data_IF_194130747099
#
_entry.id   IF_194130747099
#
_cell.length_a   1.000
_cell.length_b   1.000
_cell.length_c   1.000
_cell.angle_alpha   90.00
_cell.angle_beta   90.00
_cell.angle_gamma   90.00
#
_symmetry.space_group_name_H-M   'P 1'
#
loop_
_entity.id
_entity.type
_entity.pdbx_description
1 polymer ?
#
# COMPACT_ATOMS: atom_id res chain seq x y z
N UNK A 1 -64.27 -3.27 16.66
CA UNK A 1 -62.43 -2.38 17.22
C UNK A 1 -61.35 -3.36 17.13
N UNK A 2 -60.89 -3.35 16.24
CA UNK A 2 -59.31 -4.19 16.13
C UNK A 2 -58.25 -3.43 16.93
N UNK A 3 -57.90 -3.86 17.82
CA UNK A 3 -56.61 -3.21 18.83
C UNK A 3 -55.21 -3.63 17.97
N UNK A 4 -54.82 -2.54 17.92
CA UNK A 4 -53.61 -2.39 17.43
C UNK A 4 -52.39 -2.58 18.58
N UNK A 5 -52.16 -3.75 18.95
CA UNK A 5 -51.37 -4.34 19.94
C UNK A 5 -49.42 -4.69 19.45
N UNK A 6 -49.66 -3.30 18.80
CA UNK A 6 -48.08 -3.36 17.86
C UNK A 6 -46.84 -4.05 19.43
N UNK A 7 -46.74 -5.02 19.22
CA UNK A 7 -45.29 -5.23 20.35
C UNK A 7 -44.07 -4.15 20.65
N UNK A 8 -44.29 -4.04 21.73
CA UNK A 8 -43.44 -2.74 22.03
C UNK A 8 -41.62 -3.01 21.45
N UNK A 9 -41.77 -4.00 21.95
CA UNK A 9 -40.18 -5.13 21.61
C UNK A 9 -40.06 -4.81 19.98
N UNK A 10 -40.80 -4.98 18.87
CA UNK A 10 -40.38 -4.79 17.39
C UNK A 10 -40.43 -3.61 17.37
N UNK A 11 -41.04 -2.40 17.84
CA UNK A 11 -40.63 -1.02 17.45
C UNK A 11 -39.30 -0.35 18.42
N UNK A 12 -38.96 -0.94 19.72
CA UNK A 12 -37.45 -0.77 19.89
C UNK A 12 -36.68 -1.05 19.00
N UNK A 13 -36.70 -2.76 18.66
CA UNK A 13 -35.44 -2.74 17.49
C UNK A 13 -35.61 -2.08 16.55
N UNK A 14 -36.95 -1.49 15.85
CA UNK A 14 -36.56 -1.03 14.71
C UNK A 14 -36.01 0.57 14.69
N UNK A 15 -36.33 1.36 15.64
CA UNK A 15 -36.04 2.65 16.58
C UNK A 15 -34.31 2.65 16.56
N UNK A 16 -33.93 1.46 17.27
CA UNK A 16 -32.99 1.37 17.31
C UNK A 16 -31.95 0.85 16.62
N UNK A 17 -32.62 0.29 15.09
CA UNK A 17 -31.84 0.03 14.01
C UNK A 17 -32.06 1.20 13.21
N UNK A 18 -32.85 2.37 13.12
CA UNK A 18 -32.82 3.45 12.47
C UNK A 18 -32.03 4.38 12.78
N UNK A 19 -31.66 4.46 14.37
CA UNK A 19 -31.03 5.39 14.82
C UNK A 19 -29.62 5.40 14.19
N UNK A 20 -29.09 4.04 14.58
CA UNK A 20 -27.81 3.22 14.07
C UNK A 20 -27.67 3.79 12.65
N UNK A 21 -28.81 3.68 11.67
CA UNK A 21 -28.35 3.54 10.44
C UNK A 21 -28.04 5.37 10.02
N UNK A 22 -29.14 6.28 11.04
CA UNK A 22 -29.30 7.70 10.87
C UNK A 22 -28.04 8.13 11.42
N UNK A 23 -27.34 7.84 12.51
CA UNK A 23 -25.61 7.98 12.92
C UNK A 23 -25.02 7.67 12.13
N UNK A 24 -24.67 6.37 11.33
CA UNK A 24 -23.55 6.32 10.52
C UNK A 24 -23.87 7.42 9.42
N UNK A 25 -25.05 8.04 8.83
CA UNK A 25 -25.01 8.86 7.79
C UNK A 25 -24.51 10.15 8.49
N UNK A 26 -24.30 10.62 9.69
CA UNK A 26 -24.15 11.94 9.75
C UNK A 26 -22.73 12.25 10.48
N UNK A 27 -21.88 10.95 10.44
CA UNK A 27 -20.45 10.42 11.58
C UNK A 27 -19.58 11.50 10.07
N UNK A 28 -20.39 12.72 8.64
CA UNK A 28 -19.36 12.44 8.39
C UNK A 28 -19.07 14.37 7.92
N UNK A 29 -19.58 15.13 8.87
CA UNK A 29 -19.67 16.31 8.64
C UNK A 29 -18.65 16.88 9.95
N UNK A 30 -17.12 16.60 9.48
CA UNK A 30 -16.21 17.81 10.40
C UNK A 30 -15.97 18.81 9.75
N UNK A 31 -16.37 19.95 9.45
CA UNK A 31 -16.46 21.19 9.21
C UNK A 31 -14.74 21.86 9.22
N UNK A 32 -14.13 21.17 9.61
CA UNK A 32 -12.93 21.79 10.26
C UNK A 32 -11.10 21.11 9.69
N UNK A 33 -11.34 20.32 9.02
CA UNK A 33 -10.28 19.71 7.99
C UNK A 33 -10.46 19.85 6.66
N UNK A 34 -9.38 19.77 5.40
CA UNK A 34 -10.10 19.45 4.21
C UNK A 34 -10.05 18.24 3.76
N UNK A 35 -11.34 17.82 3.64
CA UNK A 35 -11.64 16.20 3.71
C UNK A 35 -10.62 15.96 2.24
N UNK A 36 -9.77 14.62 2.51
CA UNK A 36 -9.19 14.14 1.77
C UNK A 36 -10.12 12.95 0.60
N UNK A 37 -11.12 12.65 1.57
CA UNK A 37 -12.34 12.22 1.02
C UNK A 37 -12.50 12.69 -0.38
N UNK A 38 -12.53 11.60 -1.79
CA UNK A 38 -12.76 12.21 -2.96
C UNK A 38 -15.00 12.20 -2.69
N UNK A 39 -14.84 12.73 -3.89
CA UNK A 39 -16.14 13.03 -4.36
C UNK A 39 -17.02 12.09 -4.03
N UNK A 40 -18.00 11.88 -3.53
CA UNK A 40 -18.74 10.62 -3.35
C UNK A 40 -19.18 9.58 -4.06
N UNK A 41 -19.87 10.50 -5.06
CA UNK A 41 -20.11 10.09 -6.78
C UNK A 41 -18.94 9.23 -7.23
N UNK A 42 -17.98 10.00 -7.11
CA UNK A 42 -16.53 9.29 -7.71
C UNK A 42 -16.03 8.14 -6.94
N UNK A 43 -16.24 7.79 -5.30
CA UNK A 43 -15.63 6.95 -4.69
C UNK A 43 -15.48 5.78 -4.92
N UNK A 44 -16.62 5.23 -6.01
CA UNK A 44 -16.16 3.71 -6.47
C UNK A 44 -15.44 3.31 -7.38
N UNK A 45 -15.62 4.55 -8.71
CA UNK A 45 -14.15 4.62 -9.08
C UNK A 45 -12.73 4.76 -8.94
N UNK A 46 -12.65 5.72 -7.75
CA UNK A 46 -11.39 5.57 -6.71
C UNK A 46 -11.01 4.56 -5.99
N UNK A 47 -12.09 3.66 -6.00
CA UNK A 47 -11.48 2.49 -5.05
C UNK A 47 -11.19 1.26 -6.33
N UNK A 48 -11.89 1.40 -6.94
CA UNK A 48 -11.23 0.50 -8.22
C UNK A 48 -10.57 0.76 -8.54
N UNK A 49 -9.54 2.16 -8.73
CA UNK A 49 -8.41 2.73 -9.73
C UNK A 49 -7.08 2.36 -8.45
N UNK A 50 -7.64 2.85 -7.08
CA UNK A 50 -6.65 2.72 -6.28
C UNK A 50 -6.30 0.72 -5.56
N UNK A 51 -7.50 0.11 -6.70
CA UNK A 51 -7.17 -1.19 -6.02
C UNK A 51 -5.82 -2.30 -7.31
N UNK A 52 -6.62 -1.88 -8.31
CA UNK A 52 -6.08 -1.70 -9.23
C UNK A 52 -4.09 -1.05 -9.10
N UNK A 53 -4.14 0.07 -8.60
CA UNK A 53 -2.56 0.59 -9.02
C UNK A 53 -1.86 -0.04 -7.30
N UNK A 54 -2.76 -0.58 -6.30
CA UNK A 54 -2.41 -1.51 -5.32
C UNK A 54 -2.00 -2.79 -5.55
N UNK A 55 -2.61 -3.13 -6.49
CA UNK A 55 -1.99 -5.03 -7.28
C UNK A 55 -1.21 -4.48 -7.85
N UNK A 56 -1.09 -3.82 -8.73
CA UNK A 56 0.15 -3.87 -9.64
C UNK A 56 1.42 -3.44 -8.70
N UNK A 57 1.72 -2.59 -7.68
CA UNK A 57 2.81 -2.27 -6.76
C UNK A 57 2.70 -3.17 -5.85
N UNK A 58 1.74 -4.10 -5.90
CA UNK A 58 1.81 -5.35 -4.76
C UNK A 58 3.08 -6.75 -5.55
N UNK A 59 2.38 -6.48 -6.79
CA UNK A 59 2.78 -7.48 -7.48
C UNK A 59 4.37 -7.48 -7.80
N UNK A 60 4.82 -6.03 -8.03
CA UNK A 60 6.14 -5.86 -8.42
C UNK A 60 6.74 -5.84 -6.99
N UNK A 61 6.15 -5.51 -6.03
CA UNK A 61 6.93 -5.77 -4.32
C UNK A 61 7.50 -6.89 -4.01
N UNK A 62 6.29 -8.18 -4.66
CA UNK A 62 6.52 -9.18 -4.38
C UNK A 62 7.73 -9.88 -5.38
N UNK A 63 7.49 -9.49 -6.52
CA UNK A 63 8.94 -9.88 -7.34
C UNK A 63 9.86 -9.52 -6.83
N UNK A 64 10.30 -8.64 -6.47
CA UNK A 64 11.79 -8.07 -6.51
C UNK A 64 11.69 -8.82 -4.51
N UNK A 65 10.95 -8.72 -3.77
CA UNK A 65 11.55 -8.89 -2.50
C UNK A 65 11.81 -10.89 -2.67
N UNK A 66 10.86 -11.40 -3.53
CA UNK A 66 11.38 -13.37 -3.76
C UNK A 66 12.85 -12.73 -4.47
N UNK A 67 13.08 -12.06 -5.13
CA UNK A 67 14.44 -11.95 -5.96
C UNK A 67 15.32 -11.85 -4.66
N UNK A 68 15.52 -10.31 -3.95
CA UNK A 68 16.19 -9.97 -3.63
C UNK A 68 16.66 -11.27 -1.99
N UNK A 69 15.41 -11.23 -1.82
CA UNK A 69 15.57 -12.87 -0.48
C UNK A 69 16.10 -14.06 -1.08
N UNK A 70 16.18 -14.32 -2.12
CA UNK A 70 16.83 -15.24 -2.92
C UNK A 70 17.77 -15.28 -2.79
N UNK A 71 18.74 -14.61 -3.19
CA UNK A 71 19.96 -13.88 -3.94
C UNK A 71 20.87 -12.71 -3.43
N UNK A 72 20.70 -12.81 -1.46
CA UNK A 72 20.68 -11.52 -0.83
C UNK A 72 22.35 -11.66 -0.82
N UNK A 73 22.73 -12.86 -0.20
CA UNK A 73 24.37 -13.14 -0.65
C UNK A 73 25.12 -12.85 -1.64
N UNK A 74 24.49 -12.90 -2.94
CA UNK A 74 25.02 -12.03 -4.40
C UNK A 74 24.61 -10.89 -4.18
N UNK A 75 23.44 -10.58 -4.00
CA UNK A 75 23.28 -8.80 -4.10
C UNK A 75 24.01 -7.92 -3.16
N UNK A 76 24.57 -8.44 -2.02
CA UNK A 76 25.50 -7.78 -0.71
C UNK A 76 26.92 -8.00 -1.95
N UNK A 77 27.32 -8.62 -2.28
CA UNK A 77 28.59 -8.91 -3.31
C UNK A 77 28.60 -7.90 -4.20
N UNK A 78 27.42 -7.82 -5.01
CA UNK A 78 27.72 -6.90 -6.08
C UNK A 78 27.37 -5.45 -5.81
N UNK A 79 26.68 -4.99 -4.36
CA UNK A 79 26.73 -3.60 -3.65
C UNK A 79 28.07 -3.81 -3.71
N UNK A 80 28.67 -4.33 -2.58
CA UNK A 80 30.05 -3.97 -2.11
C UNK A 80 31.25 -3.67 -3.41
N UNK A 81 31.03 -4.49 -4.77
CA UNK A 81 31.68 -4.09 -5.71
C UNK A 81 31.13 -3.17 -6.55
N UNK A 82 29.81 -2.41 -5.86
CA UNK A 82 29.20 -1.23 -6.90
C UNK A 82 28.62 -1.58 -7.63
N UNK A 83 28.41 -3.08 -8.66
CA UNK A 83 28.05 -3.27 -9.57
C UNK A 83 27.85 -4.59 -9.90
N UNK A 84 27.04 -5.51 -10.46
CA UNK A 84 27.21 -6.72 -10.48
C UNK A 84 25.62 -7.51 -11.34
N UNK A 85 25.39 -8.46 -12.15
CA UNK A 85 24.50 -9.40 -12.66
C UNK A 85 23.16 -9.42 -11.36
N UNK A 86 23.20 -9.67 -10.48
CA UNK A 86 22.26 -9.60 -9.74
C UNK A 86 21.89 -8.51 -9.07
N UNK A 87 22.71 -7.22 -8.90
CA UNK A 87 21.96 -5.93 -8.89
C UNK A 87 21.62 -5.55 -9.75
N UNK A 88 22.02 -5.55 -11.18
CA UNK A 88 21.35 -5.17 -12.31
C UNK A 88 19.73 -5.80 -12.78
N UNK A 89 19.50 -6.77 -12.13
CA UNK A 89 18.13 -7.79 -12.51
C UNK A 89 17.33 -7.46 -11.05
N UNK A 90 18.16 -7.07 -9.75
CA UNK A 90 16.76 -6.31 -9.09
C UNK A 90 16.68 -5.02 -9.45
N UNK A 91 17.55 -4.24 -10.43
CA UNK A 91 17.45 -2.75 -10.66
C UNK A 91 16.22 -2.77 -11.84
N UNK A 92 16.29 -3.97 -12.22
CA UNK A 92 15.44 -3.99 -13.96
C UNK A 92 13.56 -4.49 -13.04
N UNK A 93 13.48 -5.41 -12.33
CA UNK A 93 12.46 -6.27 -11.40
C UNK A 93 12.01 -5.12 -10.42
N UNK A 94 12.92 -4.05 -10.09
CA UNK A 94 11.98 -3.37 -9.93
C UNK A 94 11.69 -1.63 -10.17
N UNK A 95 12.07 -1.67 -11.58
CA UNK A 95 12.57 -0.01 -12.50
C UNK A 95 12.62 0.35 -12.38
N UNK A 96 14.19 0.65 -11.87
CA UNK A 96 14.87 1.48 -10.91
C UNK A 96 15.37 2.39 -12.88
N UNK A 97 15.40 3.55 -13.00
CA UNK A 97 15.77 3.98 -14.27
C UNK A 97 17.43 3.59 -14.20
N UNK A 98 17.97 3.45 -15.49
CA UNK A 98 19.89 3.43 -15.84
C UNK A 98 20.20 4.58 -15.46
N UNK A 99 19.96 5.69 -15.54
CA UNK A 99 20.41 7.40 -14.71
C UNK A 99 20.21 6.75 -13.25
N UNK A 100 19.81 6.62 -12.54
CA UNK A 100 20.15 6.46 -11.01
C UNK A 100 20.20 5.19 -10.59
N UNK A 101 21.19 4.33 -11.61
CA UNK A 101 21.73 2.73 -10.88
C UNK A 101 22.98 3.25 -10.31
N UNK A 102 23.73 4.17 -11.03
CA UNK A 102 25.17 4.45 -9.98
C UNK A 102 24.88 5.43 -8.51
N UNK A 103 24.00 6.16 -8.88
CA UNK A 103 23.77 6.76 -7.58
C UNK A 103 23.07 5.81 -5.96
N UNK A 104 21.94 4.93 -6.68
CA UNK A 104 21.34 3.98 -6.26
C UNK A 104 22.40 2.96 -5.43
N UNK A 105 23.27 2.98 -6.29
CA UNK A 105 24.60 1.59 -5.72
C UNK A 105 25.46 2.44 -4.95
N UNK A 106 25.88 3.32 -5.40
CA UNK A 106 26.58 4.28 -4.01
C UNK A 106 25.48 4.72 -2.56
N UNK A 107 24.64 4.36 -2.83
CA UNK A 107 23.87 4.40 -1.45
C UNK A 107 23.69 3.36 -0.63
N UNK A 108 23.65 2.31 -1.33
CA UNK A 108 23.22 0.92 -1.51
C UNK A 108 24.61 0.25 -0.25
N UNK A 109 25.56 0.74 -0.96
CA UNK A 109 27.03 0.70 -0.43
C UNK A 109 27.41 0.81 0.41
N UNK A 110 27.06 2.41 1.49
CA UNK A 110 27.05 3.25 2.34
C UNK A 110 26.47 2.80 3.48
N UNK A 111 24.97 2.32 3.18
CA UNK A 111 24.32 1.66 4.10
C UNK A 111 24.71 0.19 4.89
N UNK A 112 24.85 0.05 5.89
CA UNK A 112 25.80 -1.58 6.32
C UNK A 112 23.94 -2.32 6.50
N UNK A 113 22.70 -0.71 6.91
CA UNK A 113 21.54 -2.14 7.25
C UNK A 113 20.88 -2.57 6.12
N UNK A 114 21.07 -1.62 4.53
CA UNK A 114 20.58 -2.19 3.03
C UNK A 114 21.61 -4.02 3.25
N UNK A 115 22.80 -3.93 3.48
CA UNK A 115 23.60 -5.11 3.83
C UNK A 115 22.97 -5.87 4.90
N UNK A 116 22.49 -6.07 5.89
CA UNK A 116 22.46 -6.82 6.50
C UNK A 116 20.64 -7.55 6.62
N UNK A 117 19.82 -6.64 6.18
CA UNK A 117 18.00 -6.62 5.81
C UNK A 117 17.59 -6.50 4.66
N UNK A 118 17.00 -8.17 4.35
CA UNK A 118 16.82 -8.28 2.32
C UNK A 118 15.08 -7.20 2.88
N UNK A 119 14.69 -7.07 3.58
CA UNK A 119 13.47 -6.41 3.51
C UNK A 119 13.92 -4.84 3.11
N UNK A 120 14.77 -4.22 4.20
CA UNK A 120 15.48 -2.70 4.08
C UNK A 120 15.78 -3.09 1.95
N UNK A 121 16.67 -3.51 1.69
CA UNK A 121 16.98 -3.49 0.48
C UNK A 121 15.37 -3.63 -0.59
N UNK A 122 15.05 -4.98 -0.25
CA UNK A 122 13.55 -4.79 -1.25
C UNK A 122 13.11 -3.12 -1.11
N UNK A 123 12.52 -2.46 -0.03
CA UNK A 123 12.62 -0.66 0.04
C UNK A 123 13.06 -0.10 -0.69
N UNK A 124 14.30 -0.09 -0.37
CA UNK A 124 15.24 0.65 -1.41
C UNK A 124 15.19 0.86 -2.96
N UNK A 125 14.96 -0.55 -2.97
CA UNK A 125 15.27 -0.40 -4.77
C UNK A 125 13.62 -0.17 -4.87
N UNK A 126 12.57 -0.55 -4.52
CA UNK A 126 10.82 -0.34 -4.75
C UNK A 126 10.37 1.53 -4.72
N UNK A 127 11.46 2.10 -3.73
CA UNK A 127 11.20 3.34 -3.89
C UNK A 127 11.65 4.07 -4.65
N UNK A 128 13.27 3.58 -5.30
CA UNK A 128 13.79 4.40 -6.32
C UNK A 128 13.47 3.67 -7.81
N UNK A 129 12.06 2.68 -7.89
CA UNK A 129 11.84 2.25 -9.30
C UNK A 129 10.35 2.52 -9.34
N UNK A 130 10.07 2.93 -10.62
CA UNK A 130 8.53 3.80 -11.18
C UNK A 130 8.49 2.69 -12.10
#
# INVERSE_FOLDING_TARGET
MLEMRISVNRLRRLIRASFAFICLAFAGCSTNTPSHVPNPVFLPAYAVGNAVQNAHYNSRRKRVKTYVTTNFETLRRDIQNGSGPALLESYALARVPNAKHADLSAILARDPNLSNDPEALTVSLMVHGN
#
